data_IF_692316795054
#
_entry.id   IF_692316795054
#
_cell.length_a   1.000
_cell.length_b   1.000
_cell.length_c   1.000
_cell.angle_alpha   90.00
_cell.angle_beta   90.00
_cell.angle_gamma   90.00
#
_symmetry.space_group_name_H-M   'P 1'
#
loop_
_entity.id
_entity.type
_entity.pdbx_description
1 polymer ?
#
# COMPACT_ATOMS: atom_id res chain seq x y z
N UNK A 1 23.51 30.60 10.95
CA UNK A 1 23.44 28.89 10.84
C UNK A 1 21.87 29.06 9.93
N UNK A 2 22.01 28.80 8.73
CA UNK A 2 20.67 28.86 7.55
C UNK A 2 20.22 27.81 7.97
N UNK A 3 19.36 27.66 7.91
CA UNK A 3 18.10 26.29 8.69
C UNK A 3 17.90 25.88 6.70
N UNK A 4 18.38 24.71 6.12
CA UNK A 4 18.08 24.41 4.95
C UNK A 4 16.96 23.51 4.85
N UNK A 5 15.99 24.11 5.24
CA UNK A 5 14.54 24.10 4.75
C UNK A 5 14.01 23.49 3.57
N UNK A 6 14.53 21.82 3.37
CA UNK A 6 14.06 21.11 2.55
C UNK A 6 12.56 20.80 2.46
N UNK A 7 12.10 22.11 1.89
CA UNK A 7 10.44 22.11 1.10
C UNK A 7 10.38 20.94 0.73
N UNK A 8 8.92 20.00 1.31
CA UNK A 8 8.53 18.95 0.51
C UNK A 8 7.87 18.88 -0.82
N UNK A 9 9.36 18.35 -1.60
CA UNK A 9 8.61 18.23 -3.09
C UNK A 9 7.39 17.98 -3.46
N UNK A 10 6.07 18.64 -3.46
CA UNK A 10 4.65 18.22 -3.54
C UNK A 10 4.64 17.48 -5.08
N UNK A 11 4.75 17.22 -5.87
CA UNK A 11 4.54 17.07 -6.96
C UNK A 11 3.97 15.93 -7.34
N UNK A 12 4.57 14.49 -6.49
CA UNK A 12 4.24 13.18 -6.68
C UNK A 12 3.58 12.17 -5.77
N UNK A 13 3.16 13.13 -4.54
CA UNK A 13 2.37 12.58 -3.33
C UNK A 13 1.03 12.43 -3.68
N UNK A 14 1.12 10.85 -3.66
CA UNK A 14 -0.79 10.31 -4.23
C UNK A 14 -1.54 10.67 -2.79
N UNK A 15 -2.34 11.36 -3.04
CA UNK A 15 -3.50 11.49 -2.06
C UNK A 15 -3.89 10.43 -1.12
N UNK A 16 -4.22 10.48 0.16
CA UNK A 16 -4.68 8.79 1.16
C UNK A 16 -5.86 8.61 0.54
N UNK A 17 -5.75 7.35 0.64
CA UNK A 17 -7.48 6.58 0.11
C UNK A 17 -8.73 7.56 0.79
N UNK A 18 -9.68 7.90 -0.27
CA UNK A 18 -10.65 8.64 -0.08
C UNK A 18 -11.59 8.55 1.11
N UNK A 19 -11.76 6.89 1.54
CA UNK A 19 -12.48 6.14 2.42
C UNK A 19 -11.60 4.84 2.91
N UNK A 20 -12.31 4.29 4.19
CA UNK A 20 -11.61 2.35 4.76
C UNK A 20 -12.28 1.91 3.78
N UNK A 21 -13.29 1.76 2.80
CA UNK A 21 -13.42 0.96 2.08
C UNK A 21 -12.74 0.48 0.66
N UNK A 22 -12.31 2.07 0.05
CA UNK A 22 -11.61 1.83 -0.99
C UNK A 22 -9.87 1.94 -0.31
N UNK A 23 -9.51 1.70 1.36
CA UNK A 23 -8.16 1.23 1.74
C UNK A 23 -8.61 -0.54 1.47
N UNK A 24 -9.48 -0.91 2.08
CA UNK A 24 -9.65 -2.73 2.26
C UNK A 24 -9.64 -3.36 0.61
N UNK A 25 -10.55 -2.39 -0.27
CA UNK A 25 -10.43 -2.56 -1.70
C UNK A 25 -9.08 -2.87 -2.06
N UNK A 26 -8.33 -1.37 -1.80
CA UNK A 26 -6.68 -1.79 -2.84
C UNK A 26 -5.90 -2.77 -2.15
N UNK A 27 -5.91 -3.32 -0.38
CA UNK A 27 -5.01 -3.78 0.41
C UNK A 27 -5.81 -5.52 -0.30
N UNK A 28 -6.76 -5.85 -0.58
CA UNK A 28 -7.47 -6.90 -1.54
C UNK A 28 -6.52 -6.99 -2.87
N UNK A 29 -6.61 -6.13 -3.74
CA UNK A 29 -6.06 -6.51 -4.89
C UNK A 29 -4.49 -6.49 -5.05
N UNK A 30 -4.19 -5.56 -3.55
CA UNK A 30 -2.41 -5.58 -3.78
C UNK A 30 -1.92 -6.64 -2.92
N UNK A 31 -2.74 -7.56 -2.39
CA UNK A 31 -2.34 -9.02 -1.37
C UNK A 31 -2.18 -10.10 -3.27
N UNK A 32 -2.94 -9.98 -3.86
CA UNK A 32 -3.38 -10.72 -4.76
C UNK A 32 -2.49 -10.60 -6.12
N UNK A 33 -1.98 -8.60 -6.05
CA UNK A 33 -0.75 -8.17 -7.28
C UNK A 33 0.64 -9.42 -6.18
N UNK A 34 0.51 -9.24 -5.25
CA UNK A 34 2.18 -9.80 -4.36
C UNK A 34 2.05 -11.46 -5.11
N UNK A 35 1.22 -12.12 -4.78
CA UNK A 35 0.86 -13.50 -5.24
C UNK A 35 1.36 -13.60 -6.78
N UNK A 36 0.53 -13.11 -7.61
CA UNK A 36 1.46 -13.20 -9.12
C UNK A 36 2.60 -13.38 -8.84
N UNK A 37 3.40 -12.24 -7.85
CA UNK A 37 4.97 -12.31 -8.52
C UNK A 37 5.79 -14.03 -7.91
N UNK A 38 4.81 -15.06 -7.53
CA UNK A 38 5.53 -16.10 -7.40
C UNK A 38 5.90 -16.99 -8.54
N UNK A 39 6.32 -17.99 -8.52
CA UNK A 39 6.96 -19.16 -9.42
C UNK A 39 5.92 -19.34 -10.30
N UNK A 40 4.69 -19.51 -10.09
CA UNK A 40 3.90 -19.99 -10.86
C UNK A 40 3.51 -19.05 -12.33
N UNK A 41 3.49 -17.53 -11.61
CA UNK A 41 3.21 -17.07 -12.96
C UNK A 41 4.47 -15.85 -13.21
N UNK A 42 5.38 -16.00 -12.19
CA UNK A 42 6.56 -15.16 -12.08
C UNK A 42 6.55 -13.58 -12.84
N UNK A 43 5.21 -12.83 -12.58
CA UNK A 43 5.07 -11.68 -12.64
C UNK A 43 6.02 -10.90 -11.53
N UNK A 44 6.89 -11.07 -11.10
CA UNK A 44 8.03 -9.98 -10.30
C UNK A 44 7.69 -8.68 -10.01
N UNK A 45 7.38 -8.21 -11.06
CA UNK A 45 7.12 -6.47 -11.05
C UNK A 45 5.60 -6.03 -10.04
N UNK A 46 4.80 -6.93 -10.12
CA UNK A 46 3.48 -6.79 -9.34
C UNK A 46 3.56 -6.77 -8.14
N UNK A 47 4.87 -7.27 -7.62
CA UNK A 47 4.95 -7.37 -6.18
C UNK A 47 5.15 -5.88 -5.25
N UNK A 48 5.87 -5.21 -6.35
CA UNK A 48 6.32 -3.86 -6.01
C UNK A 48 5.20 -3.20 -6.12
N UNK A 49 4.18 -2.98 -7.39
CA UNK A 49 3.02 -2.60 -7.00
C UNK A 49 2.07 -3.04 -5.98
N UNK A 50 1.62 -3.86 -5.90
CA UNK A 50 1.24 -4.67 -4.46
C UNK A 50 1.70 -4.11 -2.80
N UNK A 51 3.25 -3.96 -2.84
CA UNK A 51 3.63 -3.10 -1.99
C UNK A 51 3.34 -1.92 -1.68
N UNK A 52 3.58 -1.13 -2.64
CA UNK A 52 2.83 0.33 -3.32
C UNK A 52 1.94 0.49 -2.82
N UNK A 53 0.75 -0.61 -2.84
CA UNK A 53 -0.75 -0.09 -2.87
C UNK A 53 -0.24 -0.51 -1.12
N UNK A 54 0.02 -1.76 -0.94
CA UNK A 54 -0.40 -2.02 0.81
C UNK A 54 0.01 -0.45 1.24
N UNK A 55 1.49 0.04 0.99
CA UNK A 55 1.47 1.13 1.74
C UNK A 55 0.70 2.81 1.52
N UNK A 56 0.23 2.66 0.18
CA UNK A 56 -0.84 3.75 -0.21
C UNK A 56 -2.66 3.48 1.00
N UNK A 57 -2.42 2.36 0.70
CA UNK A 57 -3.72 2.09 1.21
C UNK A 57 -4.14 2.06 3.41
N UNK A 58 -2.96 2.31 3.47
CA UNK A 58 -3.04 2.70 5.18
C UNK A 58 -2.50 4.23 5.06
N UNK A 59 -2.04 4.79 4.25
CA UNK A 59 -1.73 6.53 5.01
C UNK A 59 -3.33 7.22 5.47
N UNK A 60 -2.96 7.75 6.54
CA UNK A 60 -3.52 8.78 7.03
C UNK A 60 -4.62 7.94 8.06
N UNK A 61 -4.30 6.49 8.03
CA UNK A 61 -5.13 5.65 9.10
C UNK A 61 -4.61 5.49 10.47
N UNK A 62 -5.68 5.59 11.28
CA UNK A 62 -4.95 5.13 13.36
C UNK A 62 -4.39 3.77 12.80
N UNK A 63 -3.55 3.75 13.85
CA UNK A 63 -2.91 2.34 14.59
C UNK A 63 -4.10 1.25 13.94
N UNK A 64 -4.62 0.85 14.68
CA UNK A 64 -5.49 -0.40 14.96
C UNK A 64 -6.64 -0.24 13.80
N UNK A 65 -6.79 0.86 12.58
CA UNK A 65 -7.27 1.02 11.59
C UNK A 65 -6.47 0.22 10.34
N UNK A 66 -5.15 0.83 10.42
CA UNK A 66 -4.13 0.17 9.66
C UNK A 66 -3.70 -1.10 9.87
N UNK A 67 -3.70 -1.68 11.27
CA UNK A 67 -3.58 -2.93 11.65
C UNK A 67 -5.06 -4.06 10.76
N UNK A 68 -5.71 -3.96 11.19
CA UNK A 68 -7.20 -4.19 10.15
C UNK A 68 -7.04 -4.03 8.83
N UNK A 69 -6.65 -3.21 8.20
CA UNK A 69 -6.32 -2.99 6.51
C UNK A 69 -5.14 -4.33 6.16
N UNK A 70 -3.92 -4.05 7.02
CA UNK A 70 -2.92 -4.58 6.78
C UNK A 70 -3.30 -5.78 6.82
N UNK A 71 -4.01 -6.86 8.03
CA UNK A 71 -4.25 -7.89 8.37
C UNK A 71 -5.08 -8.58 7.03
N UNK A 72 -6.35 -7.66 6.39
CA UNK A 72 -6.63 -8.04 5.19
C UNK A 72 -6.04 -8.38 4.01
N UNK A 73 -5.14 -7.35 3.66
CA UNK A 73 -4.18 -7.70 2.86
C UNK A 73 -3.13 -8.90 2.72
N UNK A 74 -2.36 -8.88 3.99
CA UNK A 74 -1.95 -10.05 4.20
C UNK A 74 -2.51 -11.38 4.43
N UNK A 75 -4.12 -11.38 4.47
CA UNK A 75 -4.86 -12.45 4.39
C UNK A 75 -4.59 -12.91 2.90
N UNK A 76 -4.77 -11.88 2.28
CA UNK A 76 -5.28 -11.61 0.84
C UNK A 76 -4.34 -12.90 -0.23
N UNK A 77 -3.09 -12.02 0.79
CA UNK A 77 -1.69 -12.74 0.09
C UNK A 77 -1.46 -14.25 0.10
N UNK A 78 -1.67 -14.51 0.82
CA UNK A 78 -1.17 -15.86 2.32
C UNK A 78 -2.35 -17.19 2.28
N UNK A 79 -3.47 -16.63 2.74
CA UNK A 79 -5.18 -17.28 2.41
C UNK A 79 -5.70 -18.15 1.28
#
# INVERSE_FOLDING_TARGET
MSTFGIAPRSGFALAAPGSLAVSYLAVVVAGWLMDLGFPDRNWWPLTLLGVAGMMWAIKGLGFWKALGVGAVGGFTFYG
#
